data_IF_734303211509
#
_entry.id   IF_734303211509
#
_cell.length_a   1.000
_cell.length_b   1.000
_cell.length_c   1.000
_cell.angle_alpha   90.00
_cell.angle_beta   90.00
_cell.angle_gamma   90.00
#
_symmetry.space_group_name_H-M   'P 1'
#
loop_
_entity.id
_entity.type
_entity.pdbx_description
1 polymer ?
#
# COMPACT_ATOMS: atom_id res chain seq x y z
N UNK A 1 -7.33 10.89 4.98
CA UNK A 1 -7.01 10.00 4.33
C UNK A 1 -6.44 10.52 3.00
N UNK A 2 -5.37 10.44 2.70
CA UNK A 2 -4.87 11.49 1.28
C UNK A 2 -4.46 10.37 0.45
N UNK A 3 -5.14 10.82 -0.73
CA UNK A 3 -4.94 9.53 -1.67
C UNK A 3 -4.52 10.06 -3.10
N UNK A 4 -3.52 9.67 -4.14
CA UNK A 4 -2.88 10.09 -5.52
C UNK A 4 -4.04 8.67 -6.08
N UNK A 5 -4.87 9.70 -7.35
CA UNK A 5 -5.35 9.03 -8.39
C UNK A 5 -4.47 9.53 -9.28
N UNK A 6 -4.09 8.69 -10.49
CA UNK A 6 -3.99 9.02 -11.31
C UNK A 6 -4.25 8.06 -12.71
N UNK A 7 -4.88 8.82 -13.76
CA UNK A 7 -5.83 8.75 -14.67
C UNK A 7 -6.16 10.00 -15.69
N UNK A 8 -5.25 9.47 -17.21
CA UNK A 8 -5.33 10.58 -18.24
C UNK A 8 -6.68 10.57 -18.73
N UNK A 9 -8.07 10.79 -18.32
CA UNK A 9 -9.56 11.29 -18.07
C UNK A 9 -9.81 12.17 -16.89
N UNK A 10 -8.40 12.45 -16.12
CA UNK A 10 -9.01 13.25 -15.04
C UNK A 10 -8.88 14.61 -15.67
N UNK A 11 -9.62 16.08 -16.18
CA UNK A 11 -9.84 16.85 -16.82
C UNK A 11 -8.49 17.83 -15.56
N UNK A 12 -7.99 18.81 -16.79
CA UNK A 12 -6.92 19.98 -15.83
C UNK A 12 -7.72 20.75 -14.88
N UNK A 13 -6.98 21.48 -13.66
CA UNK A 13 -7.53 21.73 -12.48
C UNK A 13 -8.32 23.22 -12.78
N UNK A 14 -8.28 23.73 -13.55
CA UNK A 14 -8.74 24.96 -14.12
C UNK A 14 -10.15 24.87 -15.30
N UNK A 15 -9.65 23.41 -15.65
CA UNK A 15 -11.36 23.48 -16.34
C UNK A 15 -12.79 23.26 -15.26
N UNK A 16 -13.44 24.20 -15.64
CA UNK A 16 -14.93 24.04 -14.95
C UNK A 16 -15.60 23.09 -14.91
N UNK A 17 -16.37 22.84 -14.37
CA UNK A 17 -17.51 21.79 -14.83
C UNK A 17 -18.06 21.76 -15.79
N UNK A 18 -19.27 22.74 -16.35
CA UNK A 18 -19.99 23.00 -17.15
C UNK A 18 -18.88 22.93 -18.41
N UNK A 19 -17.96 23.17 -18.65
CA UNK A 19 -16.83 23.77 -19.65
C UNK A 19 -16.24 22.10 -20.08
N UNK A 20 -16.07 21.30 -19.43
CA UNK A 20 -15.83 20.04 -19.78
C UNK A 20 -16.03 19.02 -21.34
N UNK A 21 -16.62 19.43 -21.91
CA UNK A 21 -17.40 19.10 -23.01
C UNK A 21 -16.32 19.61 -24.20
N UNK A 22 -16.76 21.31 -24.11
CA UNK A 22 -15.78 22.53 -24.56
C UNK A 22 -14.15 21.93 -24.90
N UNK A 23 -13.71 21.57 -23.22
CA UNK A 23 -12.01 21.01 -23.22
C UNK A 23 -11.81 20.16 -24.09
N UNK A 24 -12.77 19.27 -24.14
CA UNK A 24 -12.57 17.64 -24.62
C UNK A 24 -12.28 17.69 -26.15
N UNK A 25 -13.58 18.77 -26.78
CA UNK A 25 -13.43 18.96 -28.08
C UNK A 25 -11.93 19.90 -28.30
N UNK A 26 -11.90 20.59 -27.84
CA UNK A 26 -10.37 22.09 -28.02
C UNK A 26 -9.35 21.03 -28.03
N UNK A 27 -9.00 20.04 -26.87
CA UNK A 27 -7.90 19.53 -26.40
C UNK A 27 -7.60 18.12 -27.20
N UNK A 28 -8.46 17.32 -27.30
CA UNK A 28 -8.54 16.03 -28.31
C UNK A 28 -9.20 16.07 -29.64
N UNK A 29 -9.44 17.69 -30.26
CA UNK A 29 -9.66 17.65 -31.82
C UNK A 29 -11.43 16.22 -31.80
N UNK A 30 -12.26 16.09 -30.85
CA UNK A 30 -13.19 15.05 -30.60
C UNK A 30 -14.10 15.48 -30.32
N UNK A 31 -15.30 14.67 -30.84
CA UNK A 31 -16.31 14.95 -29.90
C UNK A 31 -17.09 13.31 -29.91
N UNK A 32 -16.15 12.48 -29.59
CA UNK A 32 -16.39 11.54 -29.27
C UNK A 32 -17.69 11.42 -28.04
N UNK A 33 -18.55 10.94 -27.73
CA UNK A 33 -19.77 11.26 -26.81
C UNK A 33 -19.31 10.33 -25.21
N UNK A 34 -18.37 9.34 -25.97
CA UNK A 34 -17.53 8.52 -24.61
C UNK A 34 -16.37 8.84 -24.26
N UNK A 35 -15.87 9.67 -25.18
CA UNK A 35 -14.60 10.30 -24.49
C UNK A 35 -14.91 11.48 -23.43
N UNK A 36 -15.88 12.04 -23.46
CA UNK A 36 -16.48 13.36 -23.24
C UNK A 36 -17.39 12.39 -21.96
N UNK A 37 -17.93 11.53 -21.88
CA UNK A 37 -18.63 11.02 -20.45
C UNK A 37 -17.23 10.46 -19.44
N UNK A 38 -15.97 9.75 -19.87
CA UNK A 38 -15.17 9.65 -18.95
C UNK A 38 -14.52 10.57 -18.20
N UNK A 39 -14.35 11.95 -18.99
CA UNK A 39 -13.83 13.19 -18.21
C UNK A 39 -15.21 13.61 -17.04
N UNK A 40 -16.34 13.42 -17.81
CA UNK A 40 -17.25 14.07 -16.68
C UNK A 40 -17.64 13.15 -15.63
N UNK A 41 -17.38 11.97 -15.73
CA UNK A 41 -17.22 10.70 -15.05
C UNK A 41 -16.08 11.12 -13.68
N UNK A 42 -15.00 11.21 -14.54
CA UNK A 42 -13.29 11.28 -13.85
C UNK A 42 -13.98 12.74 -12.67
N UNK A 43 -14.41 13.82 -13.42
CA UNK A 43 -15.05 14.94 -12.15
C UNK A 43 -15.86 14.78 -11.34
N UNK A 44 -16.73 14.07 -11.65
CA UNK A 44 -17.62 13.28 -10.54
C UNK A 44 -17.05 12.43 -9.66
N UNK A 45 -16.41 12.12 -10.08
CA UNK A 45 -15.49 10.83 -8.50
C UNK A 45 -14.77 11.75 -7.97
N UNK A 46 -14.02 12.37 -8.78
CA UNK A 46 -13.15 13.47 -7.78
C UNK A 46 -14.04 14.23 -6.70
N UNK A 47 -15.10 14.69 -7.22
CA UNK A 47 -15.80 15.35 -6.17
C UNK A 47 -16.39 14.84 -5.24
N UNK A 48 -17.42 13.85 -5.39
CA UNK A 48 -17.75 12.79 -4.79
C UNK A 48 -16.89 12.38 -3.38
N UNK A 49 -15.48 12.06 -3.80
CA UNK A 49 -14.56 11.19 -2.75
C UNK A 49 -13.61 12.72 -2.00
N UNK A 50 -13.86 13.86 -2.62
CA UNK A 50 -13.47 14.72 -1.32
C UNK A 50 -14.89 15.13 -0.98
N UNK A 51 -15.91 15.21 -1.20
CA UNK A 51 -17.14 15.47 -0.54
C UNK A 51 -17.54 14.08 0.66
N UNK A 52 -16.30 12.89 -0.06
CA UNK A 52 -16.78 11.92 1.14
C UNK A 52 -15.68 12.37 2.16
N UNK A 53 -14.61 13.07 2.64
CA UNK A 53 -13.60 13.08 3.03
C UNK A 53 -12.20 13.03 2.55
N UNK A 54 -12.19 13.03 1.56
CA UNK A 54 -10.51 12.33 1.07
C UNK A 54 -9.93 13.55 0.94
N UNK A 55 -8.64 13.52 0.96
CA UNK A 55 -7.91 14.50 0.24
C UNK A 55 -7.51 14.06 -0.79
N UNK A 56 -7.80 14.78 -1.77
CA UNK A 56 -7.26 13.78 -3.57
C UNK A 56 -6.47 14.43 -4.16
N UNK A 57 -5.31 13.90 -4.56
CA UNK A 57 -4.18 15.06 -5.40
C UNK A 57 -4.56 14.27 -6.51
N UNK A 58 -4.67 14.59 -7.74
CA UNK A 58 -5.62 14.15 -9.10
C UNK A 58 -3.90 14.21 -9.93
N UNK A 59 -3.72 13.67 -10.86
CA UNK A 59 -2.41 13.61 -12.02
C UNK A 59 -3.15 12.76 -13.04
N UNK A 60 -2.96 13.48 -14.41
CA UNK A 60 -3.40 13.37 -15.68
C UNK A 60 -2.60 12.66 -16.52
N UNK A 61 -1.24 13.29 -15.85
CA UNK A 61 -0.13 12.86 -17.09
C UNK A 61 0.66 11.85 -16.23
N UNK A 62 1.01 11.01 -16.95
CA UNK A 62 1.90 9.53 -16.36
C UNK A 62 3.30 9.68 -15.80
N UNK A 63 3.71 10.90 -16.76
CA UNK A 63 5.22 11.36 -16.12
C UNK A 63 5.51 12.05 -15.01
N UNK A 64 4.13 12.61 -14.44
CA UNK A 64 4.18 13.39 -13.34
C UNK A 64 4.13 12.93 -11.94
N UNK A 65 3.47 11.30 -11.93
CA UNK A 65 3.61 10.38 -10.84
C UNK A 65 4.59 10.63 -10.09
N UNK A 66 5.60 10.49 -10.57
CA UNK A 66 6.77 9.84 -9.70
C UNK A 66 7.11 10.83 -8.99
N UNK A 67 6.64 12.60 -9.33
CA UNK A 67 6.92 13.59 -8.50
C UNK A 67 6.07 13.91 -7.49
N UNK A 68 4.50 13.72 -7.54
CA UNK A 68 3.97 13.20 -6.17
C UNK A 68 4.15 12.20 -5.37
N UNK A 69 4.57 10.98 -5.61
CA UNK A 69 4.75 10.19 -5.14
C UNK A 69 6.30 10.49 -3.85
N UNK A 70 7.10 11.23 -4.51
CA UNK A 70 8.20 11.55 -4.00
C UNK A 70 7.83 12.69 -3.14
N UNK A 71 6.98 13.66 -2.92
CA UNK A 71 7.01 14.98 -2.55
C UNK A 71 6.14 15.00 -1.59
N UNK A 72 5.04 13.71 -1.78
CA UNK A 72 3.63 13.38 -0.80
C UNK A 72 4.00 12.25 -0.37
N UNK A 73 3.37 12.21 0.87
CA UNK A 73 2.98 10.83 1.57
C UNK A 73 1.26 10.50 1.30
N UNK A 74 0.73 9.56 1.11
CA UNK A 74 -0.25 8.71 0.29
C UNK A 74 -0.68 7.93 1.32
N UNK A 75 -1.70 7.55 1.65
CA UNK A 75 -2.59 6.69 2.19
C UNK A 75 -2.89 5.46 0.87
N UNK A 76 -3.39 5.66 -0.10
CA UNK A 76 -3.54 4.79 -0.91
C UNK A 76 -3.37 5.54 -2.22
N UNK A 77 -3.18 4.83 -3.41
CA UNK A 77 -2.94 4.84 -4.79
C UNK A 77 -4.27 4.33 -5.13
N UNK A 78 -4.63 5.21 -6.15
CA UNK A 78 -5.38 4.54 -7.70
C UNK A 78 -5.07 4.85 -8.89
N UNK A 79 -4.95 4.10 -9.64
CA UNK A 79 -4.23 3.75 -10.85
C UNK A 79 -4.96 3.38 -11.69
N UNK A 80 -4.96 4.33 -13.13
CA UNK A 80 -5.93 3.45 -14.31
C UNK A 80 -4.20 2.75 -15.02
N UNK A 81 -5.38 1.96 -15.53
CA UNK A 81 -4.26 0.96 -16.48
C UNK A 81 -3.70 1.15 -17.58
N UNK A 82 -4.95 2.38 -18.45
CA UNK A 82 -4.86 2.53 -20.12
C UNK A 82 -4.58 4.18 -19.54
N UNK A 83 -3.38 4.20 -20.56
CA UNK A 83 -3.36 6.01 -21.13
C UNK A 83 -3.77 6.04 -22.06
N UNK A 84 -4.93 6.42 -22.56
CA UNK A 84 -4.90 6.75 -23.85
C UNK A 84 -5.41 7.99 -24.66
N UNK A 85 -5.56 9.25 -23.79
CA UNK A 85 -5.73 10.76 -23.57
C UNK A 85 -4.51 11.45 -22.61
N UNK A 86 -2.99 10.30 -22.89
CA UNK A 86 -1.93 11.18 -22.08
C UNK A 86 -1.57 11.46 -23.75
N UNK A 87 -0.93 12.66 -24.40
CA UNK A 87 -0.35 12.53 -25.79
C UNK A 87 1.22 12.38 -25.51
N UNK A 88 1.87 12.50 -24.35
CA UNK A 88 3.21 11.98 -24.21
C UNK A 88 3.15 10.58 -24.63
N UNK A 89 2.27 9.94 -23.93
CA UNK A 89 2.54 8.25 -24.28
C UNK A 89 2.32 7.86 -25.92
N UNK A 90 3.60 7.15 -26.56
CA UNK A 90 3.05 6.41 -27.25
C UNK A 90 1.82 5.38 -27.82
N UNK A 91 1.11 5.23 -28.77
CA UNK A 91 0.22 4.42 -28.86
C UNK A 91 0.32 2.78 -28.64
N UNK A 92 1.50 2.62 -28.56
CA UNK A 92 1.64 1.31 -28.30
C UNK A 92 2.41 1.28 -26.98
N UNK A 93 2.34 2.21 -26.21
CA UNK A 93 2.46 1.95 -24.55
C UNK A 93 1.06 2.48 -24.00
N UNK A 94 0.22 2.99 -25.16
CA UNK A 94 -0.61 3.24 -24.34
C UNK A 94 -1.48 2.26 -23.02
N UNK A 95 -1.30 0.98 -23.39
CA UNK A 95 -2.12 -0.32 -22.92
C UNK A 95 -0.89 -0.67 -21.27
N UNK A 96 -0.02 -0.09 -21.43
CA UNK A 96 0.96 -1.10 -20.50
C UNK A 96 1.16 0.34 -19.86
N UNK A 97 1.31 1.85 -19.63
CA UNK A 97 1.83 2.72 -18.96
C UNK A 97 1.12 2.72 -17.36
N UNK A 98 -0.46 1.92 -17.13
CA UNK A 98 -0.58 1.90 -15.59
C UNK A 98 0.23 0.91 -15.18
N UNK A 99 0.42 -0.39 -15.89
CA UNK A 99 1.41 -1.47 -14.81
C UNK A 99 2.91 -0.90 -15.16
N UNK A 100 3.47 0.02 -15.44
CA UNK A 100 4.84 0.73 -15.57
C UNK A 100 4.78 1.73 -14.02
N UNK A 101 3.47 2.54 -13.52
CA UNK A 101 3.46 3.43 -12.92
C UNK A 101 3.42 3.16 -11.71
N UNK A 102 2.45 1.48 -11.65
CA UNK A 102 2.09 0.68 -10.50
C UNK A 102 3.88 0.12 -10.45
N UNK A 103 4.78 0.26 -11.34
CA UNK A 103 5.76 -0.69 -10.43
C UNK A 103 6.95 0.28 -10.28
N UNK A 104 6.66 1.94 -10.50
CA UNK A 104 6.93 2.77 -9.92
C UNK A 104 7.19 3.12 -8.31
N UNK A 105 5.55 3.13 -8.50
CA UNK A 105 4.73 3.46 -7.13
C UNK A 105 5.84 2.30 -6.19
N UNK A 106 5.32 0.77 -6.42
CA UNK A 106 5.33 -0.16 -5.58
C UNK A 106 7.52 0.24 -5.63
N UNK A 107 7.98 0.80 -6.24
CA UNK A 107 9.26 0.18 -6.40
C UNK A 107 9.60 1.81 -5.02
N UNK A 108 8.66 2.73 -5.01
CA UNK A 108 9.74 3.47 -4.23
C UNK A 108 8.54 3.60 -3.19
N UNK A 109 7.78 3.16 -3.00
CA UNK A 109 6.39 3.28 -1.68
C UNK A 109 6.26 2.28 -1.47
N UNK A 110 6.85 0.24 -0.88
CA UNK A 110 6.37 -0.83 -1.29
C UNK A 110 5.09 -1.01 -0.52
N UNK A 111 5.00 0.06 0.19
CA UNK A 111 3.56 -0.52 1.45
C UNK A 111 2.82 0.55 1.24
N UNK A 112 2.44 1.16 0.23
CA UNK A 112 1.74 1.77 -0.43
C UNK A 112 0.38 0.92 -0.91
N UNK A 113 -0.52 0.72 -0.38
CA UNK A 113 -1.67 -0.07 -1.08
C UNK A 113 -2.03 0.80 -2.75
N UNK A 114 -1.88 -0.27 -3.69
CA UNK A 114 -2.36 0.57 -5.08
C UNK A 114 -4.04 0.07 -5.32
N UNK A 115 -4.33 0.61 -5.88
CA UNK A 115 -5.85 0.00 -6.48
C UNK A 115 -5.81 0.19 -8.17
N UNK A 116 -6.00 -0.75 -8.52
CA UNK A 116 -5.71 -0.98 -10.10
C UNK A 116 -7.14 -0.31 -10.39
N UNK A 117 -7.15 0.63 -11.36
CA UNK A 117 -8.62 1.01 -11.35
C UNK A 117 -9.35 1.15 -12.69
N UNK A 118 -9.29 0.12 -13.47
CA UNK A 118 -10.18 -0.03 -15.00
C UNK A 118 -11.15 -0.77 -15.52
N UNK A 119 -11.50 -0.16 -16.57
CA UNK A 119 -12.70 -1.08 -17.22
C UNK A 119 -11.71 -2.33 -17.66
N UNK A 120 -10.91 -2.20 -18.16
CA UNK A 120 -9.65 -3.73 -18.91
C UNK A 120 -10.28 -4.64 -17.74
N UNK A 121 -10.35 -4.56 -16.67
CA UNK A 121 -10.35 -6.05 -16.00
C UNK A 121 -11.29 -6.41 -16.58
N UNK A 122 -12.77 -6.46 -17.03
CA UNK A 122 -13.33 -7.11 -17.75
C UNK A 122 -13.33 -7.70 -18.99
N UNK A 123 -12.45 -6.90 -19.21
CA UNK A 123 -12.14 -7.74 -21.04
C UNK A 123 -10.92 -8.50 -20.98
N UNK A 124 -10.11 -8.27 -20.46
CA UNK A 124 -8.96 -9.87 -20.15
C UNK A 124 -9.07 -10.40 -18.64
N UNK A 125 -9.23 -11.51 -18.63
CA UNK A 125 -8.91 -12.47 -17.20
C UNK A 125 -7.65 -12.40 -16.18
N UNK A 126 -6.78 -12.27 -17.34
CA UNK A 126 -5.50 -12.16 -17.27
C UNK A 126 -4.86 -10.86 -16.26
N UNK A 127 -5.53 -9.84 -16.49
CA UNK A 127 -4.86 -8.31 -15.62
C UNK A 127 -5.48 -8.54 -14.55
N UNK A 128 -6.85 -9.35 -13.86
CA UNK A 128 -6.81 -8.80 -12.33
C UNK A 128 -6.00 -10.61 -11.64
N UNK A 129 -5.63 -11.34 -12.44
CA UNK A 129 -4.72 -12.16 -12.05
C UNK A 129 -3.72 -11.97 -11.86
N UNK A 130 -2.66 -11.25 -12.99
CA UNK A 130 -1.29 -10.34 -13.05
C UNK A 130 -1.46 -9.13 -11.59
N UNK A 131 -2.44 -8.39 -11.48
CA UNK A 131 -2.58 -7.41 -10.59
C UNK A 131 -2.16 -7.99 -9.19
N UNK A 132 -3.47 -9.22 -8.90
CA UNK A 132 -3.19 -9.72 -7.65
C UNK A 132 -1.45 -10.44 -7.55
N UNK A 133 -1.17 -11.20 -8.33
CA UNK A 133 0.31 -11.24 -8.11
C UNK A 133 1.32 -10.85 -7.83
N UNK A 134 0.78 -8.84 -8.03
CA UNK A 134 1.63 -7.66 -8.02
C UNK A 134 1.30 -7.52 -7.07
N UNK A 135 0.07 -7.90 -5.56
CA UNK A 135 -0.29 -7.37 -4.80
C UNK A 135 -1.04 -6.03 -4.72
N UNK A 136 -2.12 -5.54 -6.24
CA UNK A 136 -2.54 -4.72 -6.33
C UNK A 136 -4.14 -5.05 -6.22
N UNK A 137 -4.72 -4.28 -6.35
CA UNK A 137 -6.09 -4.50 -5.34
C UNK A 137 -6.71 -4.28 -7.06
N UNK A 138 -7.32 -5.26 -7.74
CA UNK A 138 -8.31 -4.75 -9.16
C UNK A 138 -9.45 -4.24 -9.17
N UNK A 139 -9.85 -3.51 -9.49
CA UNK A 139 -11.23 -2.36 -9.29
C UNK A 139 -11.86 -2.23 -10.17
N UNK A 140 -13.04 -2.54 -10.78
CA UNK A 140 -13.46 -2.68 -12.16
C UNK A 140 -14.03 -0.99 -12.48
N UNK A 141 -13.54 -0.68 -13.54
CA UNK A 141 -14.54 0.76 -13.61
C UNK A 141 -15.32 1.00 -14.76
N UNK A 142 -16.49 1.30 -14.27
CA UNK A 142 -17.23 1.67 -15.19
C UNK A 142 -17.90 3.18 -14.61
N UNK A 143 -18.87 3.60 -15.80
CA UNK A 143 -19.09 5.04 -16.07
C UNK A 143 -20.41 5.41 -14.89
N UNK A 144 -20.61 5.08 -14.04
CA UNK A 144 -22.08 4.96 -13.40
C UNK A 144 -21.44 4.91 -11.55
N UNK A 145 -22.77 5.94 -11.14
CA UNK A 145 -22.42 6.31 -9.50
C UNK A 145 -22.15 5.61 -8.77
N UNK A 146 -22.49 4.13 -8.74
CA UNK A 146 -22.53 2.84 -7.70
C UNK A 146 -20.98 2.69 -7.78
N UNK A 147 -20.03 2.81 -8.99
CA UNK A 147 -18.76 2.46 -9.05
C UNK A 147 -17.74 3.48 -8.38
N UNK A 148 -18.76 4.68 -8.09
CA UNK A 148 -18.03 5.62 -7.54
C UNK A 148 -18.19 5.62 -5.93
N UNK A 149 -19.26 4.80 -5.67
CA UNK A 149 -19.86 4.79 -4.28
C UNK A 149 -18.58 3.12 -3.66
N UNK A 150 -18.69 2.85 -4.63
CA UNK A 150 -17.95 0.95 -4.54
C UNK A 150 -16.83 1.29 -4.23
N UNK A 151 -15.56 2.80 -4.74
CA UNK A 151 -14.58 3.13 -4.83
C UNK A 151 -14.31 3.97 -3.36
N UNK A 152 -15.61 4.45 -2.90
CA UNK A 152 -14.98 5.15 -1.48
C UNK A 152 -15.24 3.88 -0.75
N UNK A 153 -16.02 3.08 -0.29
CA UNK A 153 -16.47 1.95 0.47
C UNK A 153 -14.87 1.17 0.42
N UNK A 154 -14.36 0.51 -0.48
CA UNK A 154 -13.08 0.31 -0.99
C UNK A 154 -11.83 1.12 -0.44
N UNK A 155 -11.88 2.52 -0.65
CA UNK A 155 -10.68 3.52 0.32
C UNK A 155 -10.94 2.95 1.74
N UNK A 156 -12.20 3.32 2.11
CA UNK A 156 -12.34 3.55 3.41
C UNK A 156 -12.12 2.14 3.85
N UNK A 157 -11.89 0.62 3.68
CA UNK A 157 -11.66 -0.37 3.83
C UNK A 157 -10.17 -0.52 3.73
N UNK A 158 -9.42 0.12 2.90
CA UNK A 158 -7.78 0.31 3.25
C UNK A 158 -7.73 1.13 3.98
N UNK A 159 -8.46 2.48 4.16
CA UNK A 159 -7.57 3.07 5.76
C UNK A 159 -8.31 2.14 6.84
N UNK A 160 -8.77 1.65 7.15
CA UNK A 160 -9.46 0.73 7.98
C UNK A 160 -8.41 -0.36 8.60
N UNK A 161 -8.00 -1.11 7.57
CA UNK A 161 -7.03 -1.87 7.40
C UNK A 161 -5.58 -1.35 7.88
N UNK A 162 -4.97 -0.50 7.44
CA UNK A 162 -3.81 0.18 7.81
C UNK A 162 -4.06 0.89 8.93
N UNK A 163 -4.77 1.37 9.75
CA UNK A 163 -5.05 1.87 11.09
C UNK A 163 -5.06 0.24 11.87
N UNK A 164 -5.55 -1.06 11.37
CA UNK A 164 -5.34 -2.06 12.23
C UNK A 164 -4.32 -2.18 12.00
N UNK A 165 -3.39 -2.46 11.24
CA UNK A 165 -1.81 -2.62 10.99
C UNK A 165 -1.01 -1.42 11.94
N UNK A 166 -1.45 -0.82 11.84
CA UNK A 166 -1.01 0.64 12.92
C UNK A 166 -0.88 -0.01 14.13
N UNK A 167 -2.08 -0.16 14.58
CA UNK A 167 -2.57 -0.65 16.27
C UNK A 167 -1.98 -2.07 16.20
N UNK A 168 -1.60 -3.07 15.55
CA UNK A 168 -1.08 -3.89 15.87
C UNK A 168 0.76 -3.64 16.11
N UNK A 169 0.85 -3.11 17.70
CA UNK A 169 1.29 -2.48 18.25
C UNK A 169 2.99 -2.30 17.37
N UNK A 170 3.40 -1.29 16.78
CA UNK A 170 4.62 -1.41 16.03
C UNK A 170 5.52 -1.56 17.94
N UNK A 171 5.29 -0.73 19.15
CA UNK A 171 5.55 -0.50 20.32
C UNK A 171 6.36 -1.81 20.61
N UNK A 172 4.77 -3.02 20.73
CA UNK A 172 4.90 -3.65 21.04
C UNK A 172 6.47 -5.14 20.43
N UNK A 173 5.94 -4.51 19.33
CA UNK A 173 6.87 -5.66 18.41
C UNK A 173 8.19 -4.90 18.82
N UNK A 174 9.11 -3.68 18.61
CA UNK A 174 9.98 -2.76 19.31
C UNK A 174 10.39 -3.54 20.84
N UNK A 175 9.59 -3.58 21.55
CA UNK A 175 10.07 -3.49 22.86
C UNK A 175 10.25 -5.14 22.95
N UNK A 176 9.84 -5.93 22.69
CA UNK A 176 9.67 -7.52 22.00
C UNK A 176 11.17 -7.75 21.59
N UNK A 177 11.44 -7.40 20.07
CA UNK A 177 12.66 -7.24 19.87
C UNK A 177 13.66 -6.85 20.17
N UNK A 178 13.83 -5.51 21.06
CA UNK A 178 14.84 -5.56 22.14
C UNK A 178 15.05 -6.46 23.19
N UNK A 179 14.16 -6.94 23.78
CA UNK A 179 13.94 -8.11 25.13
C UNK A 179 15.11 -9.33 23.59
N UNK A 180 13.95 -9.65 23.14
CA UNK A 180 14.84 -11.01 22.31
C UNK A 180 16.18 -11.12 22.22
N UNK A 181 16.67 -10.07 21.60
CA UNK A 181 18.09 -9.10 21.40
C UNK A 181 18.93 -9.46 22.38
N UNK A 182 18.13 -8.94 23.82
CA UNK A 182 18.93 -8.45 24.90
C UNK A 182 18.89 -10.19 25.64
N UNK A 183 18.38 -10.67 25.13
CA UNK A 183 18.23 -12.28 25.97
C UNK A 183 19.37 -12.93 24.86
N UNK A 184 19.36 -12.74 23.52
CA UNK A 184 20.36 -13.33 23.24
C UNK A 184 21.92 -13.11 23.41
N UNK A 185 22.14 -11.67 23.51
CA UNK A 185 22.98 -11.38 23.99
C UNK A 185 23.67 -11.65 25.25
N UNK A 186 22.89 -12.15 26.49
CA UNK A 186 23.30 -12.11 27.44
C UNK A 186 23.19 -13.99 27.51
N UNK A 187 22.78 -14.54 26.65
CA UNK A 187 22.64 -16.11 26.32
C UNK A 187 24.52 -16.39 25.97
N UNK A 188 24.78 -15.45 25.00
CA UNK A 188 26.14 -15.80 23.75
C UNK A 188 27.30 -15.17 25.33
N UNK A 189 26.96 -14.03 26.02
CA UNK A 189 27.83 -14.20 27.05
C UNK A 189 27.85 -14.98 28.15
N UNK A 190 27.05 -15.97 28.32
CA UNK A 190 26.98 -16.95 29.09
C UNK A 190 27.86 -18.53 28.96
N UNK A 191 27.20 -18.41 27.47
CA UNK A 191 28.35 -19.42 26.62
C UNK A 191 30.02 -19.26 26.57
N UNK A 192 29.95 -18.16 26.57
CA UNK A 192 31.61 -17.64 25.88
C UNK A 192 32.21 -17.86 27.70
N UNK A 193 31.81 -17.20 29.01
CA UNK A 193 32.29 -17.96 29.82
C UNK A 193 32.20 -18.92 30.37
N UNK A 194 31.03 -19.77 30.21
CA UNK A 194 30.92 -20.97 30.22
C UNK A 194 32.36 -22.28 29.45
N UNK A 195 32.45 -21.56 28.43
CA UNK A 195 33.55 -21.99 27.19
C UNK A 195 34.57 -21.88 28.17
N UNK A 196 35.22 -20.66 28.55
CA UNK A 196 35.97 -20.18 29.16
C UNK A 196 36.49 -20.49 30.34
N UNK A 197 35.32 -21.02 31.67
CA UNK A 197 35.74 -21.89 32.59
C UNK A 197 36.27 -23.38 32.63
N UNK A 198 34.99 -23.84 31.52
CA UNK A 198 35.51 -25.16 30.83
C UNK A 198 37.19 -25.57 30.21
N UNK A 199 37.85 -24.13 29.76
CA UNK A 199 38.78 -24.24 29.20
C UNK A 199 40.33 -24.57 30.24
N UNK A 200 39.64 -23.78 31.54
CA UNK A 200 40.36 -23.30 32.76
C UNK A 200 40.35 -24.58 33.63
N UNK A 201 39.40 -25.70 33.63
CA UNK A 201 39.18 -26.64 34.33
C UNK A 201 38.86 -26.25 35.71
N UNK A 202 37.94 -25.47 36.03
CA UNK A 202 37.13 -24.56 36.81
C UNK A 202 36.07 -24.95 37.09
N UNK A 203 35.20 -25.55 36.40
CA UNK A 203 34.16 -26.12 37.04
C UNK A 203 33.75 -27.72 36.52
N UNK A 204 32.75 -27.82 37.88
CA UNK A 204 31.59 -29.00 37.80
C UNK A 204 30.89 -29.20 36.95
N UNK A 205 30.29 -29.80 36.03
CA UNK A 205 29.40 -29.57 35.01
C UNK A 205 27.92 -29.46 35.46
N UNK A 206 27.25 -29.65 36.57
CA UNK A 206 26.67 -28.84 37.25
C UNK A 206 26.11 -27.26 37.33
N UNK A 207 27.42 -26.60 37.49
CA UNK A 207 27.05 -25.23 36.95
C UNK A 207 26.59 -24.77 35.85
N UNK A 208 27.41 -25.28 34.90
CA UNK A 208 27.16 -24.52 33.06
C UNK A 208 25.73 -25.42 32.95
N UNK A 209 25.18 -26.33 33.36
CA UNK A 209 23.86 -26.85 33.24
C UNK A 209 22.64 -26.04 33.87
N UNK A 210 22.78 -25.39 34.98
CA UNK A 210 22.03 -24.77 35.87
C UNK A 210 22.07 -23.39 34.89
N UNK A 211 23.39 -23.21 34.52
CA UNK A 211 23.38 -21.32 33.96
C UNK A 211 22.32 -21.86 32.08
N UNK A 212 22.23 -22.64 31.83
CA UNK A 212 22.04 -22.77 30.50
C UNK A 212 20.06 -22.80 30.67
N UNK A 213 20.04 -23.67 31.52
CA UNK A 213 18.19 -24.39 31.87
C UNK A 213 17.69 -22.80 32.52
N UNK A 214 18.27 -22.04 33.11
CA UNK A 214 18.35 -20.70 33.93
C UNK A 214 17.41 -19.75 32.53
N UNK A 215 18.42 -19.46 31.59
CA UNK A 215 18.56 -18.89 30.39
C UNK A 215 17.03 -19.68 29.38
N UNK A 216 17.11 -20.34 29.15
CA UNK A 216 15.85 -21.50 28.60
C UNK A 216 14.92 -21.14 29.15
N UNK A 217 14.39 -21.18 30.54
CA UNK A 217 13.07 -20.92 31.39
C UNK A 217 13.12 -19.43 31.15
N UNK A 218 13.76 -18.31 31.40
CA UNK A 218 13.98 -16.87 31.34
C UNK A 218 13.22 -16.78 29.72
N UNK A 219 13.90 -17.49 28.64
CA UNK A 219 13.34 -17.00 27.74
C UNK A 219 12.20 -17.85 27.28
N UNK A 220 11.68 -19.03 27.48
CA UNK A 220 10.18 -19.54 27.72
C UNK A 220 9.46 -18.53 28.77
N UNK A 221 9.96 -18.13 29.03
CA UNK A 221 8.88 -16.85 30.07
C UNK A 221 7.97 -16.10 29.71
N UNK A 222 9.55 -15.96 28.58
CA UNK A 222 9.66 -14.17 27.95
C UNK A 222 8.60 -14.31 26.40
N UNK A 223 9.04 -15.80 26.01
CA UNK A 223 7.91 -15.98 24.77
C UNK A 223 6.34 -16.55 25.40
N UNK A 224 6.14 -17.19 26.53
CA UNK A 224 4.82 -17.41 26.87
C UNK A 224 3.83 -15.91 27.18
N UNK A 225 4.60 -15.01 27.90
CA UNK A 225 4.36 -13.77 28.13
C UNK A 225 3.58 -13.23 26.32
N UNK A 226 4.45 -13.08 25.53
CA UNK A 226 4.27 -12.59 23.96
C UNK A 226 3.36 -13.22 23.69
N UNK A 227 3.33 -14.66 23.21
CA UNK A 227 2.06 -15.43 23.03
C UNK A 227 0.96 -15.12 24.19
N UNK A 228 0.85 -14.75 25.34
CA UNK A 228 -0.33 -14.49 26.33
C UNK A 228 -0.45 -12.93 25.71
N UNK A 229 -0.02 -12.32 25.86
CA UNK A 229 -0.44 -10.46 25.58
C UNK A 229 -1.18 -10.86 23.94
N UNK A 230 -0.16 -11.54 22.42
CA UNK A 230 -0.92 -11.31 21.54
C UNK A 230 -2.67 -12.40 21.43
N UNK A 231 -2.80 -13.23 21.96
CA UNK A 231 -3.72 -13.97 22.72
C UNK A 231 -4.74 -12.99 22.19
N UNK A 232 -4.46 -12.16 23.75
CA UNK A 232 -5.49 -11.41 24.40
C UNK A 232 -6.16 -10.30 23.56
N UNK A 233 -5.01 -9.49 22.74
CA UNK A 233 -5.23 -8.44 21.47
C UNK A 233 -5.89 -9.08 20.52
N UNK A 234 -5.89 -10.33 20.24
CA UNK A 234 -6.37 -10.85 18.85
C UNK A 234 -8.38 -11.58 19.47
N UNK A 235 -8.27 -11.59 20.59
CA UNK A 235 -9.82 -11.97 21.48
C UNK A 235 -10.03 -11.13 21.79
N UNK A 236 -9.73 -9.82 21.93
CA UNK A 236 -10.78 -8.22 22.28
C UNK A 236 -11.09 -7.39 21.49
#
# INVERSE_FOLDING_TARGET
MKILIADDHIPDEDVIENEIEKFVEEKYQSRDPKLIERFVFMRKMLNKLRSAGFEIDACNHAAAVDSFIQENDYDAAVIDLGWYADDDITYNNQPFEGWHIIEIVQKKRPALPVIMYSNRLYEDPLIPLGAADKGVLPVYKYFEDACIDNLIAILRFVSSMKEQVRRIDTKTYKNISIITTTLMVVALIFLVLGLGMLLLNKTEEGQLTAGVSFITSMMSGVFWKYLSDVRKNILS
#
